data_IF_645456670367
#
_entry.id   IF_645456670367
#
_cell.length_a   1.000
_cell.length_b   1.000
_cell.length_c   1.000
_cell.angle_alpha   90.00
_cell.angle_beta   90.00
_cell.angle_gamma   90.00
#
_symmetry.space_group_name_H-M   'P 1'
#
loop_
_entity.id
_entity.type
_entity.pdbx_description
1 polymer ?
#
# COMPACT_ATOMS: atom_id res chain seq x y z
N UNK A 1 -4.70 23.21 -8.27
CA UNK A 1 -5.53 22.70 -7.52
C UNK A 1 -4.46 21.76 -6.67
N UNK A 2 -5.05 22.02 -5.27
CA UNK A 2 -4.45 21.24 -4.34
C UNK A 2 -4.64 19.61 -4.26
N UNK A 3 -3.75 18.91 -4.41
CA UNK A 3 -4.06 17.34 -4.43
C UNK A 3 -4.83 17.27 -3.65
N UNK A 4 -5.35 17.30 -2.61
CA UNK A 4 -6.66 17.09 -1.48
C UNK A 4 -7.35 17.68 -2.03
N UNK A 5 -7.78 18.69 -2.42
CA UNK A 5 -9.29 18.96 -3.00
C UNK A 5 -9.49 18.41 -4.53
N UNK A 6 -8.42 18.34 -4.87
CA UNK A 6 -8.64 17.07 -6.15
C UNK A 6 -9.28 15.86 -5.77
N UNK A 7 -8.68 14.91 -4.80
CA UNK A 7 -9.47 13.78 -3.95
C UNK A 7 -10.36 14.37 -4.00
N UNK A 8 -11.00 15.20 -2.60
CA UNK A 8 -11.99 15.38 -2.45
C UNK A 8 -13.06 15.29 -3.49
N UNK A 9 -13.23 16.14 -4.89
CA UNK A 9 -13.44 16.62 -5.66
C UNK A 9 -14.11 15.41 -6.18
N UNK A 10 -13.82 14.16 -6.42
CA UNK A 10 -13.84 12.48 -6.58
C UNK A 10 -14.46 12.11 -5.76
N UNK A 11 -14.87 12.50 -4.57
CA UNK A 11 -15.77 11.28 -3.80
C UNK A 11 -16.52 12.03 -3.80
N UNK A 12 -18.36 10.77 -3.76
CA UNK A 12 -19.56 10.91 -3.72
C UNK A 12 -20.21 12.15 -2.59
N UNK A 13 -19.33 12.11 -1.45
CA UNK A 13 -19.72 13.19 -0.35
C UNK A 13 -18.51 13.57 0.27
N UNK A 14 -17.97 15.08 0.90
CA UNK A 14 -16.64 15.03 1.78
C UNK A 14 -17.36 16.49 1.99
N UNK A 15 -17.13 16.33 3.61
CA UNK A 15 -17.10 17.26 4.82
C UNK A 15 -15.94 17.25 5.75
N UNK A 16 -15.46 18.34 5.46
CA UNK A 16 -14.95 18.94 6.61
C UNK A 16 -14.86 18.71 8.03
N UNK A 17 -14.70 18.19 9.16
CA UNK A 17 -15.25 18.21 10.06
C UNK A 17 -14.23 18.27 11.57
N UNK A 18 -14.31 19.50 12.14
CA UNK A 18 -13.08 20.45 13.40
C UNK A 18 -13.80 20.42 14.69
N UNK A 19 -12.94 20.63 15.51
CA UNK A 19 -13.22 19.89 16.89
C UNK A 19 -11.26 20.81 18.18
N UNK A 20 -11.71 21.92 18.46
CA UNK A 20 -10.56 22.54 19.31
C UNK A 20 -9.38 22.28 18.53
N UNK A 21 -8.71 22.67 17.52
CA UNK A 21 -7.55 22.40 16.58
C UNK A 21 -7.78 21.59 15.66
N UNK A 22 -8.08 19.83 15.78
CA UNK A 22 -8.39 18.70 15.66
C UNK A 22 -9.17 18.70 14.05
N UNK A 23 -8.68 18.10 13.38
CA UNK A 23 -9.85 18.56 12.31
C UNK A 23 -9.31 17.07 11.51
N UNK A 24 -10.78 16.54 10.49
CA UNK A 24 -10.54 15.05 9.79
C UNK A 24 -11.63 15.62 8.38
N UNK A 25 -11.86 14.96 7.33
CA UNK A 25 -12.73 14.77 6.32
C UNK A 25 -13.18 13.57 6.47
N UNK A 26 -14.89 13.71 6.47
CA UNK A 26 -15.73 12.22 6.57
C UNK A 26 -15.85 12.32 4.99
N UNK A 27 -15.57 11.23 4.42
CA UNK A 27 -15.35 11.05 3.15
C UNK A 27 -16.84 9.46 2.62
N UNK A 28 -17.40 9.84 1.59
CA UNK A 28 -17.95 9.00 1.39
C UNK A 28 -17.37 8.80 -0.32
N UNK A 29 -17.43 7.33 -0.30
CA UNK A 29 -17.01 6.28 -1.83
C UNK A 29 -17.84 5.27 -2.23
N UNK A 30 -18.48 5.70 -3.27
CA UNK A 30 -19.68 4.49 -3.26
C UNK A 30 -19.08 3.04 -4.41
N UNK A 31 -18.10 3.46 -5.07
CA UNK A 31 -17.51 2.61 -5.43
C UNK A 31 -16.75 1.14 -4.49
N UNK A 32 -17.08 1.79 -3.26
CA UNK A 32 -16.19 0.69 -2.30
C UNK A 32 -17.33 -0.26 -2.04
N UNK A 33 -17.01 -1.86 -2.29
CA UNK A 33 -18.17 -2.61 -2.05
C UNK A 33 -18.39 -3.34 -0.66
N UNK A 34 -17.74 -2.88 0.29
CA UNK A 34 -18.03 -2.91 1.91
C UNK A 34 -19.20 -1.84 2.51
N UNK A 35 -17.32 -1.43 2.99
CA UNK A 35 -17.28 0.27 3.75
C UNK A 35 -17.02 1.44 2.85
N UNK A 36 -18.23 2.30 3.00
CA UNK A 36 -18.14 3.37 2.06
C UNK A 36 -17.81 4.78 2.69
N UNK A 37 -17.86 4.66 3.84
CA UNK A 37 -18.03 6.00 4.90
C UNK A 37 -16.92 5.74 5.66
N UNK A 38 -15.59 6.66 5.62
CA UNK A 38 -14.21 6.93 6.18
C UNK A 38 -14.16 8.40 6.87
N UNK A 39 -12.90 8.06 7.71
CA UNK A 39 -12.30 9.49 7.91
C UNK A 39 -10.83 9.37 7.56
N UNK A 40 -10.44 10.52 6.82
CA UNK A 40 -9.13 10.88 6.14
C UNK A 40 -8.87 12.13 6.50
N UNK A 41 -8.02 12.60 5.63
CA UNK A 41 -7.06 13.80 5.83
C UNK A 41 -6.95 14.45 7.54
N UNK A 42 -6.28 13.54 8.59
CA UNK A 42 -6.78 13.62 9.67
C UNK A 42 -5.84 14.47 10.20
N UNK A 43 -5.85 15.21 10.82
CA UNK A 43 -4.76 16.55 11.90
C UNK A 43 -5.37 16.65 13.59
N UNK A 44 -4.30 16.18 14.37
CA UNK A 44 -5.26 15.90 15.46
C UNK A 44 -4.05 16.34 16.57
N UNK A 45 -4.50 17.32 17.46
CA UNK A 45 -3.77 17.78 18.29
C UNK A 45 -3.61 16.62 19.68
N UNK A 46 -2.25 16.82 20.18
CA UNK A 46 -1.95 15.99 21.15
C UNK A 46 -2.64 16.15 22.61
N UNK A 47 -4.53 16.19 22.23
CA UNK A 47 -5.79 16.16 23.24
C UNK A 47 -6.29 15.30 22.92
N UNK A 48 -6.66 14.43 24.24
CA UNK A 48 -7.55 13.42 23.95
C UNK A 48 -8.77 13.92 23.82
N UNK A 49 -9.47 15.32 24.77
CA UNK A 49 -11.02 15.64 24.60
C UNK A 49 -11.13 16.62 22.91
N UNK A 50 -9.58 17.20 22.51
CA UNK A 50 -10.19 17.62 20.85
C UNK A 50 -10.45 15.87 20.47
N UNK A 51 -9.72 15.29 20.56
CA UNK A 51 -9.72 13.96 19.26
C UNK A 51 -11.01 13.28 19.84
N UNK A 52 -11.65 13.91 20.47
CA UNK A 52 -12.86 12.76 21.31
C UNK A 52 -14.08 13.40 20.63
N UNK A 53 -14.13 14.90 21.05
CA UNK A 53 -14.87 15.68 20.20
C UNK A 53 -15.07 15.88 18.78
N UNK A 54 -13.80 15.51 18.03
CA UNK A 54 -13.83 15.48 16.44
C UNK A 54 -14.79 14.42 16.48
N UNK A 55 -13.91 13.14 16.43
CA UNK A 55 -14.83 11.87 16.16
C UNK A 55 -16.27 11.52 16.84
N UNK A 56 -16.92 12.29 17.65
CA UNK A 56 -18.00 12.18 18.36
C UNK A 56 -19.16 13.04 17.30
N UNK A 57 -17.96 14.51 16.37
CA UNK A 57 -19.23 14.82 15.34
C UNK A 57 -19.13 13.81 14.26
N UNK A 58 -17.65 13.53 13.95
CA UNK A 58 -17.61 12.64 12.59
C UNK A 58 -19.08 11.12 12.86
N UNK A 59 -18.98 10.71 13.79
CA UNK A 59 -19.56 9.82 13.84
C UNK A 59 -21.04 10.07 13.75
N UNK A 60 -21.60 11.06 14.45
CA UNK A 60 -22.91 11.61 14.62
C UNK A 60 -22.88 11.91 13.00
N UNK A 61 -22.09 12.78 12.53
CA UNK A 61 -22.66 13.28 10.91
C UNK A 61 -22.48 11.93 9.88
N UNK A 62 -22.06 10.12 10.13
CA UNK A 62 -21.87 9.49 9.52
C UNK A 62 -23.49 8.69 10.03
N UNK A 63 -23.64 8.71 10.86
CA UNK A 63 -25.20 8.32 11.06
C UNK A 63 -26.03 8.60 10.60
N UNK A 64 -26.13 10.39 10.93
CA UNK A 64 -27.07 11.10 9.77
C UNK A 64 -27.29 11.18 8.11
N UNK A 65 -26.28 10.79 7.85
CA UNK A 65 -26.17 9.67 6.48
C UNK A 65 -26.76 8.24 6.39
N UNK A 66 -27.08 7.87 7.18
CA UNK A 66 -27.28 6.22 7.29
C UNK A 66 -25.87 5.93 7.22
N UNK A 67 -25.16 5.98 7.88
CA UNK A 67 -24.16 5.03 7.46
C UNK A 67 -24.16 4.49 8.74
N UNK A 68 -23.92 3.11 9.17
CA UNK A 68 -23.62 2.07 10.39
C UNK A 68 -22.23 1.65 10.99
N UNK A 69 -21.13 2.73 10.11
CA UNK A 69 -19.57 1.91 10.74
C UNK A 69 -18.70 3.25 9.81
N UNK A 70 -18.43 3.66 10.47
CA UNK A 70 -17.19 4.70 10.22
C UNK A 70 -15.75 3.78 10.23
N UNK A 71 -14.70 3.92 9.30
CA UNK A 71 -13.55 3.39 9.07
C UNK A 71 -12.37 4.27 8.40
N UNK A 72 -11.62 4.16 8.95
CA UNK A 72 -10.02 4.99 8.57
C UNK A 72 -8.66 4.59 9.00
N UNK A 73 -7.72 5.41 8.95
CA UNK A 73 -7.68 6.21 8.17
C UNK A 73 -7.88 6.01 6.65
N UNK A 74 -8.40 6.69 5.81
CA UNK A 74 -8.33 6.75 4.42
C UNK A 74 -8.32 7.73 3.35
N UNK A 75 -7.52 8.16 2.80
CA UNK A 75 -8.09 9.24 2.24
C UNK A 75 -8.27 8.81 0.40
N UNK A 76 -9.79 8.72 0.65
CA UNK A 76 -10.77 8.19 -0.64
C UNK A 76 -10.33 6.80 -0.76
N UNK A 77 -9.37 6.36 -1.15
CA UNK A 77 -9.41 4.77 -1.53
C UNK A 77 -7.84 4.00 -1.39
N UNK A 78 -7.45 2.80 -1.89
CA UNK A 78 -6.29 2.34 -1.18
C UNK A 78 -5.09 2.94 -2.29
N UNK A 79 -5.44 3.72 -3.56
CA UNK A 79 -4.58 4.26 -4.15
C UNK A 79 -3.75 5.48 -3.42
N UNK A 80 -4.72 6.05 -2.56
CA UNK A 80 -4.17 7.19 -1.63
C UNK A 80 -3.53 6.91 -0.48
N UNK A 81 -3.06 7.65 0.49
CA UNK A 81 -2.86 7.17 1.52
C UNK A 81 -3.74 6.96 2.65
N UNK A 82 -4.12 5.38 3.32
CA UNK A 82 -4.50 5.37 3.77
C UNK A 82 -3.56 3.83 4.98
N UNK A 83 -4.06 4.17 6.23
CA UNK A 83 -3.57 3.46 7.54
C UNK A 83 -2.68 4.63 8.44
N UNK A 84 -2.45 3.41 9.57
CA UNK A 84 -1.64 4.63 10.74
C UNK A 84 -0.57 3.74 10.99
N UNK A 85 0.45 4.03 11.25
CA UNK A 85 1.62 3.23 11.93
C UNK A 85 1.27 2.91 13.27
N UNK A 86 1.70 1.55 13.81
CA UNK A 86 1.07 1.13 14.83
C UNK A 86 2.25 0.88 16.05
N UNK A 87 3.65 1.57 15.39
CA UNK A 87 4.64 1.34 16.36
C UNK A 87 6.15 1.59 15.53
N UNK A 88 7.26 1.80 16.15
CA UNK A 88 8.54 2.39 15.32
C UNK A 88 8.18 3.53 14.62
N UNK A 89 7.74 4.85 15.29
CA UNK A 89 7.38 5.62 14.63
C UNK A 89 8.48 7.07 14.03
N UNK A 90 9.55 6.35 14.35
CA UNK A 90 10.77 6.98 14.04
C UNK A 90 11.38 6.18 12.70
N UNK A 91 11.02 5.74 12.55
CA UNK A 91 11.04 4.31 10.99
C UNK A 91 10.82 4.99 9.77
N UNK A 92 10.91 5.24 9.11
CA UNK A 92 10.39 5.62 7.76
C UNK A 92 10.64 5.21 6.64
N UNK A 93 9.75 4.58 6.08
CA UNK A 93 9.74 3.62 4.88
C UNK A 93 9.05 4.83 3.71
N UNK A 94 9.33 5.23 2.89
CA UNK A 94 8.64 5.79 1.63
C UNK A 94 8.06 5.24 0.80
N UNK A 95 6.79 5.43 0.71
CA UNK A 95 5.70 6.65 0.89
C UNK A 95 5.63 5.35 2.47
N UNK A 96 5.44 6.42 3.54
CA UNK A 96 5.00 6.04 4.74
C UNK A 96 3.85 6.69 5.51
N UNK A 97 3.39 6.34 6.02
CA UNK A 97 1.99 6.95 7.05
C UNK A 97 2.70 8.44 8.22
N UNK A 98 2.15 9.45 8.33
CA UNK A 98 2.46 10.48 8.88
C UNK A 98 2.08 10.84 10.07
N UNK A 99 2.09 9.79 11.25
CA UNK A 99 1.38 9.74 12.62
C UNK A 99 1.92 9.66 13.60
N UNK A 100 1.57 9.99 14.68
CA UNK A 100 2.37 10.09 16.16
C UNK A 100 1.72 9.00 16.90
N UNK A 101 2.40 8.51 18.05
CA UNK A 101 1.89 7.48 18.73
C UNK A 101 0.43 7.35 19.33
N UNK A 102 0.32 8.83 20.02
CA UNK A 102 -1.07 9.55 20.42
C UNK A 102 -1.87 9.35 19.93
N UNK A 103 -1.78 9.23 18.33
CA UNK A 103 -3.39 8.52 17.58
C UNK A 103 -3.77 7.35 17.74
N UNK A 104 -2.87 6.68 17.91
CA UNK A 104 -3.13 5.02 17.99
C UNK A 104 -3.90 4.82 19.27
N UNK A 105 -3.30 5.82 20.42
CA UNK A 105 -3.95 5.26 21.78
C UNK A 105 -5.20 6.31 22.05
N UNK A 106 -5.05 7.68 21.14
CA UNK A 106 -6.93 8.06 20.79
C UNK A 106 -7.66 6.95 20.31
N UNK A 107 -7.40 6.97 19.00
CA UNK A 107 -8.73 6.28 18.46
C UNK A 107 -8.68 4.77 19.10
N UNK A 108 -8.14 4.06 19.74
CA UNK A 108 -8.51 2.83 20.60
C UNK A 108 -8.92 3.37 21.96
N UNK A 109 -8.74 4.08 22.36
CA UNK A 109 -9.43 4.88 23.64
C UNK A 109 -11.26 5.19 23.30
N UNK A 110 -11.16 5.51 21.79
CA UNK A 110 -12.74 5.50 20.96
C UNK A 110 -13.29 4.66 20.77
N UNK A 111 -12.83 3.65 21.15
CA UNK A 111 -13.50 2.24 20.93
C UNK A 111 -13.02 1.86 19.29
N UNK A 112 -13.06 2.29 17.87
CA UNK A 112 -11.96 1.59 17.05
C UNK A 112 -11.13 0.51 17.04
N UNK A 113 -11.16 -0.54 16.27
CA UNK A 113 -11.09 -1.96 16.67
C UNK A 113 -9.63 -1.61 14.73
N UNK A 114 -9.06 -2.62 15.23
CA UNK A 114 -8.30 -2.77 13.66
C UNK A 114 -8.97 -3.77 12.87
N UNK A 115 -9.37 -3.05 11.75
CA UNK A 115 -9.62 -3.53 10.52
C UNK A 115 -9.47 -4.67 9.74
N UNK A 116 -8.10 -3.84 9.30
CA UNK A 116 -7.07 -4.41 8.18
C UNK A 116 -5.76 -4.20 9.01
N UNK A 117 -4.36 -5.13 8.65
CA UNK A 117 -3.40 -4.83 9.37
C UNK A 117 -2.28 -5.00 8.09
N UNK A 118 -1.60 -4.51 8.27
CA UNK A 118 -0.28 -4.24 7.89
C UNK A 118 1.24 -4.03 8.08
N UNK A 119 2.54 -4.80 7.44
CA UNK A 119 3.72 -4.68 7.83
C UNK A 119 4.57 -4.57 7.20
N UNK A 120 5.44 -3.51 7.16
CA UNK A 120 7.00 -3.61 6.48
C UNK A 120 7.98 -4.33 7.22
N UNK A 121 8.91 -5.34 6.53
CA UNK A 121 9.63 -6.36 7.24
C UNK A 121 10.65 -6.06 6.17
N UNK A 122 11.96 -6.29 7.14
CA UNK A 122 13.19 -6.98 6.45
C UNK A 122 13.19 -8.26 6.37
N UNK A 123 13.45 -8.74 4.89
CA UNK A 123 14.12 -10.00 4.66
C UNK A 123 14.87 -9.97 4.09
N UNK A 124 15.74 -11.10 4.63
CA UNK A 124 17.03 -11.19 4.28
C UNK A 124 17.01 -11.92 2.95
N UNK A 125 18.05 -12.03 1.75
CA UNK A 125 18.13 -12.37 0.27
C UNK A 125 18.36 -13.67 0.22
N UNK A 126 19.06 -13.96 0.64
CA UNK A 126 19.56 -15.56 1.32
C UNK A 126 18.58 -16.54 2.01
N UNK A 127 17.17 -16.32 1.68
CA UNK A 127 16.74 -17.41 2.56
C UNK A 127 15.70 -17.97 1.11
N UNK A 128 15.11 -19.36 1.76
CA UNK A 128 14.33 -20.23 0.86
C UNK A 128 14.22 -19.90 -0.51
N UNK A 129 13.26 -18.29 -0.47
CA UNK A 129 12.26 -17.93 -1.37
C UNK A 129 13.42 -17.47 -2.47
N UNK A 130 14.94 -17.66 -2.28
CA UNK A 130 15.89 -17.59 -3.23
C UNK A 130 15.98 -18.49 -4.46
N UNK A 131 16.41 -19.68 -3.56
CA UNK A 131 16.74 -20.70 -4.24
C UNK A 131 15.28 -21.35 -5.18
N UNK A 132 14.32 -21.07 -4.58
CA UNK A 132 12.94 -21.69 -4.88
C UNK A 132 12.79 -20.90 -6.39
N UNK A 133 13.00 -19.58 -6.23
CA UNK A 133 12.45 -18.59 -7.21
C UNK A 133 13.55 -18.61 -8.37
N UNK A 134 14.54 -19.47 -8.14
CA UNK A 134 16.02 -19.55 -9.38
C UNK A 134 15.22 -20.73 -10.07
N UNK A 135 14.61 -21.62 -9.20
CA UNK A 135 14.32 -22.84 -10.06
C UNK A 135 13.18 -23.13 -10.88
N UNK A 136 12.22 -21.82 -10.64
CA UNK A 136 10.83 -21.36 -11.32
C UNK A 136 11.10 -20.20 -12.38
N UNK A 137 11.98 -19.60 -12.00
CA UNK A 137 12.70 -18.68 -12.97
C UNK A 137 12.91 -19.66 -14.07
N UNK A 138 14.05 -20.35 -14.18
CA UNK A 138 14.37 -21.16 -15.24
C UNK A 138 13.30 -22.05 -15.90
N UNK A 139 11.93 -22.32 -14.78
CA UNK A 139 11.17 -23.00 -15.52
C UNK A 139 9.93 -22.04 -16.62
N UNK A 140 9.89 -21.12 -16.24
CA UNK A 140 9.46 -19.96 -17.06
C UNK A 140 9.99 -19.56 -18.32
N UNK A 141 11.60 -19.37 -18.05
CA UNK A 141 12.13 -19.27 -19.67
C UNK A 141 11.71 -20.52 -20.39
N UNK A 142 12.03 -21.65 -19.89
CA UNK A 142 11.45 -22.55 -20.69
C UNK A 142 9.87 -22.51 -21.04
N UNK A 143 8.87 -22.32 -20.45
CA UNK A 143 8.02 -21.83 -20.82
C UNK A 143 7.29 -20.86 -21.89
N UNK A 144 8.62 -20.15 -21.93
CA UNK A 144 8.67 -19.26 -22.96
C UNK A 144 8.11 -17.48 -22.45
N UNK A 145 8.12 -17.65 -21.29
CA UNK A 145 7.99 -15.88 -20.48
C UNK A 145 9.62 -15.45 -20.70
N UNK A 146 9.95 -13.86 -20.92
CA UNK A 146 10.92 -13.22 -21.29
C UNK A 146 10.93 -12.39 -19.82
N UNK A 147 11.80 -11.53 -19.12
CA UNK A 147 12.53 -10.63 -18.00
C UNK A 147 13.22 -9.74 -18.73
N UNK A 148 13.05 -8.52 -18.79
CA UNK A 148 13.44 -7.50 -18.65
C UNK A 148 13.46 -6.40 -17.13
N UNK A 149 14.81 -5.83 -17.27
CA UNK A 149 15.01 -4.80 -15.97
C UNK A 149 14.41 -3.25 -17.08
N UNK A 150 13.96 -2.47 -16.37
CA UNK A 150 13.64 -1.05 -16.55
C UNK A 150 14.00 -0.18 -15.09
N UNK A 151 14.29 1.27 -16.02
CA UNK A 151 14.83 1.86 -14.59
C UNK A 151 14.22 3.34 -14.98
N UNK A 152 14.20 4.20 -14.29
CA UNK A 152 14.07 5.43 -14.24
C UNK A 152 13.05 5.92 -15.13
N UNK A 153 13.02 6.66 -16.39
CA UNK A 153 12.36 6.64 -17.46
C UNK A 153 12.02 6.02 -18.21
N UNK A 154 12.50 4.79 -18.56
CA UNK A 154 11.99 3.53 -19.19
C UNK A 154 11.33 2.81 -17.99
N UNK A 155 10.95 3.05 -16.70
CA UNK A 155 10.00 2.43 -15.82
C UNK A 155 9.14 3.04 -15.42
N UNK A 156 8.82 4.38 -15.56
CA UNK A 156 7.39 5.69 -15.97
C UNK A 156 6.89 4.97 -17.49
N UNK A 157 7.71 4.85 -18.37
CA UNK A 157 6.64 4.78 -19.23
C UNK A 157 6.04 3.33 -19.53
N UNK A 158 6.23 2.53 -18.75
CA UNK A 158 5.66 1.68 -18.54
C UNK A 158 4.60 1.77 -17.72
N UNK A 159 3.87 2.88 -17.34
CA UNK A 159 2.58 2.73 -16.48
C UNK A 159 1.20 2.31 -16.47
N UNK A 160 1.15 2.43 -18.37
CA UNK A 160 0.03 1.39 -18.87
C UNK A 160 -0.11 0.32 -18.58
N UNK A 161 0.77 -0.26 -18.80
CA UNK A 161 1.18 -1.86 -18.47
C UNK A 161 0.77 -2.08 -16.90
N UNK A 162 1.60 -1.37 -16.12
CA UNK A 162 1.63 -1.28 -14.66
C UNK A 162 0.14 -1.24 -14.54
N UNK A 163 -1.07 -0.48 -14.70
CA UNK A 163 -1.80 0.47 -14.57
C UNK A 163 -2.97 -0.98 -14.34
N UNK A 164 -3.34 -1.78 -15.88
CA UNK A 164 -3.74 -3.11 -16.39
C UNK A 164 -3.09 -4.25 -15.52
N UNK A 165 -1.88 -4.49 -15.42
CA UNK A 165 -2.02 -5.48 -13.97
C UNK A 165 -2.12 -5.01 -12.88
N UNK A 166 -1.98 -4.07 -12.08
CA UNK A 166 -2.65 -3.91 -10.90
C UNK A 166 -4.12 -3.86 -11.23
N UNK A 167 -4.85 -3.31 -11.82
CA UNK A 167 -6.06 -3.24 -12.28
C UNK A 167 -6.43 -5.01 -12.00
N UNK A 168 -5.90 -5.87 -12.61
CA UNK A 168 -6.32 -7.07 -12.93
C UNK A 168 -5.92 -7.82 -11.68
N UNK A 169 -4.85 -7.84 -10.72
CA UNK A 169 -4.19 -8.64 -9.84
C UNK A 169 -5.08 -7.88 -8.29
N UNK A 170 -5.58 -6.58 -8.11
CA UNK A 170 -5.99 -5.66 -7.29
C UNK A 170 -7.34 -5.89 -6.75
N UNK A 171 -8.18 -5.88 -8.64
CA UNK A 171 -9.82 -5.41 -8.00
C UNK A 171 -11.01 -6.39 -7.52
N UNK A 172 -9.90 -7.27 -6.91
CA UNK A 172 -11.11 -8.31 -5.50
C UNK A 172 -10.52 -7.99 -4.29
N UNK A 173 -9.64 -6.57 -4.07
CA UNK A 173 -9.19 -6.80 -2.90
C UNK A 173 -10.39 -5.48 -2.15
N UNK A 174 -9.83 -5.80 -0.71
CA UNK A 174 -10.64 -5.01 0.25
C UNK A 174 -10.66 -3.98 0.13
N UNK A 175 -11.17 -2.38 0.30
CA UNK A 175 -11.22 -1.60 0.26
C UNK A 175 -10.32 -0.92 -1.36
N UNK A 176 -10.82 -1.85 -2.00
CA UNK A 176 -10.19 -2.17 -3.62
C UNK A 176 -11.26 -0.95 -4.73
N UNK A 177 -11.44 0.43 -5.12
CA UNK A 177 -12.46 1.05 -5.68
C UNK A 177 -10.94 1.35 -7.15
N UNK A 178 -11.86 1.50 -8.34
CA UNK A 178 -11.63 1.55 -9.30
C UNK A 178 -11.12 2.85 -9.52
N UNK A 179 -10.15 3.21 -10.38
CA UNK A 179 -10.04 4.93 -11.10
C UNK A 179 -9.24 4.46 -12.17
N UNK A 180 -9.82 5.29 -13.08
CA UNK A 180 -9.21 5.83 -14.25
C UNK A 180 -7.84 5.47 -14.52
N UNK A 181 -7.31 5.31 -15.98
CA UNK A 181 -6.03 4.98 -16.18
C UNK A 181 -4.96 6.60 -15.87
N UNK A 182 -5.99 7.68 -16.32
CA UNK A 182 -5.61 8.96 -16.18
C UNK A 182 -5.48 9.19 -14.84
N UNK A 183 -5.86 8.61 -13.78
CA UNK A 183 -5.71 9.19 -12.31
C UNK A 183 -4.88 8.32 -12.02
N UNK A 184 -4.54 6.87 -12.86
CA UNK A 184 -3.44 6.07 -12.24
C UNK A 184 -2.41 6.60 -12.43
N UNK A 185 -1.68 7.29 -14.25
CA UNK A 185 -0.75 8.10 -14.52
C UNK A 185 -0.48 8.74 -12.94
N UNK A 186 -1.01 9.59 -12.98
CA UNK A 186 -0.93 10.59 -12.44
C UNK A 186 -0.30 10.87 -10.69
N UNK A 187 -0.97 9.80 -10.28
CA UNK A 187 -0.65 8.84 -8.69
C UNK A 187 0.60 8.59 -9.23
N UNK A 188 0.68 7.62 -9.72
CA UNK A 188 1.95 6.56 -10.38
C UNK A 188 3.18 7.73 -10.44
N UNK A 189 2.79 9.06 -10.97
CA UNK A 189 3.91 9.92 -11.50
C UNK A 189 4.16 10.72 -10.31
N UNK A 190 3.52 10.96 -9.23
CA UNK A 190 3.18 11.77 -8.37
C UNK A 190 4.38 11.12 -7.49
N UNK A 191 4.22 10.09 -7.03
CA UNK A 191 5.12 9.83 -5.95
C UNK A 191 6.65 8.99 -6.51
N UNK A 192 6.38 8.08 -7.77
CA UNK A 192 7.83 7.78 -8.51
C UNK A 192 8.47 8.63 -8.37
N UNK A 193 8.02 10.85 -8.48
CA UNK A 193 9.22 11.19 -9.31
C UNK A 193 9.70 11.61 -7.63
N UNK A 194 9.74 10.80 -6.50
CA UNK A 194 9.83 11.86 -4.96
C UNK A 194 10.92 10.46 -4.97
N UNK A 195 11.10 9.51 -5.65
CA UNK A 195 12.07 8.48 -5.18
C UNK A 195 13.53 8.73 -6.62
N UNK A 196 14.62 8.75 -5.70
CA UNK A 196 15.68 8.69 -6.71
C UNK A 196 15.75 8.12 -8.22
N UNK A 197 15.66 6.55 -8.50
CA UNK A 197 15.33 5.92 -9.41
C UNK A 197 14.62 4.52 -8.78
N UNK A 198 13.25 4.51 -9.43
CA UNK A 198 12.31 3.51 -9.86
C UNK A 198 13.12 2.59 -10.87
N UNK A 199 12.93 1.23 -10.37
CA UNK A 199 13.49 0.20 -10.77
C UNK A 199 12.53 -1.18 -10.76
N UNK A 200 12.34 -1.53 -11.43
CA UNK A 200 11.20 -2.52 -12.24
C UNK A 200 11.76 -3.83 -13.26
N UNK A 201 11.75 -5.17 -12.45
CA UNK A 201 11.15 -6.04 -13.68
C UNK A 201 9.87 -6.46 -13.90
N UNK A 202 9.81 -6.97 -15.44
CA UNK A 202 8.69 -7.05 -16.05
C UNK A 202 9.04 -8.44 -16.64
N UNK A 203 7.60 -9.19 -16.19
CA UNK A 203 8.31 -10.22 -17.20
C UNK A 203 6.80 -10.32 -18.41
N UNK A 204 7.25 -10.97 -19.66
CA UNK A 204 6.44 -10.67 -20.39
C UNK A 204 6.07 -12.36 -20.75
N UNK A 205 5.19 -12.32 -21.52
CA UNK A 205 4.24 -13.68 -22.30
C UNK A 205 3.95 -13.11 -23.43
N UNK A 206 4.06 -13.71 -24.76
CA UNK A 206 4.06 -13.62 -26.15
C UNK A 206 3.88 -12.11 -26.22
N UNK A 207 5.23 -11.14 -25.86
CA UNK A 207 5.03 -9.99 -26.07
C UNK A 207 3.97 -9.26 -24.74
N UNK A 208 3.16 -9.69 -24.12
CA UNK A 208 2.30 -8.99 -23.32
C UNK A 208 3.06 -8.84 -21.90
N UNK A 209 3.18 -7.77 -21.20
CA UNK A 209 3.44 -7.77 -19.73
C UNK A 209 2.35 -8.80 -19.09
N UNK A 210 3.08 -10.05 -18.07
CA UNK A 210 2.19 -10.85 -17.49
C UNK A 210 2.48 -10.37 -15.76
N UNK A 211 3.59 -9.75 -15.28
CA UNK A 211 3.66 -9.26 -14.07
C UNK A 211 5.02 -8.53 -13.76
N UNK A 212 4.87 -8.31 -13.10
CA UNK A 212 6.08 -7.09 -12.58
C UNK A 212 6.32 -7.22 -11.10
N UNK A 213 7.97 -6.65 -10.53
CA UNK A 213 8.24 -6.69 -9.00
C UNK A 213 9.14 -5.18 -8.90
N UNK A 214 8.84 -4.34 -8.19
CA UNK A 214 9.04 -3.03 -8.30
C UNK A 214 9.75 -2.54 -7.39
N UNK A 215 11.30 -1.81 -7.35
CA UNK A 215 11.56 -1.53 -6.16
C UNK A 215 12.48 -0.47 -5.92
N UNK A 216 13.29 0.04 -4.74
CA UNK A 216 14.26 1.39 -5.29
C UNK A 216 14.68 1.46 -3.75
N UNK A 217 15.75 2.32 -4.16
CA UNK A 217 16.75 2.69 -2.30
C UNK A 217 15.47 4.06 -1.62
N UNK A 218 15.57 3.41 -0.31
CA UNK A 218 14.74 3.78 0.71
C UNK A 218 14.92 5.21 0.38
N UNK A 219 14.51 7.18 -0.02
CA UNK A 219 14.86 7.67 0.36
C UNK A 219 14.90 8.66 1.35
N UNK A 220 14.22 8.01 2.39
CA UNK A 220 14.21 8.27 4.32
C UNK A 220 15.52 7.64 4.95
N UNK A 221 16.20 6.45 4.07
CA UNK A 221 17.41 5.68 4.63
C UNK A 221 18.14 5.03 3.59
N UNK A 222 18.91 5.57 3.35
CA UNK A 222 19.80 5.03 1.82
C UNK A 222 20.29 3.51 2.14
N UNK A 223 20.35 3.13 3.57
CA UNK A 223 21.10 1.38 3.43
C UNK A 223 19.64 0.62 3.50
N UNK A 224 18.17 1.19 3.25
CA UNK A 224 17.20 0.26 2.82
C UNK A 224 16.95 0.62 1.56
N UNK A 225 16.56 -0.83 0.96
CA UNK A 225 15.93 -1.75 -0.46
C UNK A 225 14.66 -1.73 0.40
N UNK A 226 13.53 -0.77 -0.88
CA UNK A 226 11.95 -1.22 -0.91
C UNK A 226 11.70 -1.98 -2.01
N UNK A 227 11.10 -3.20 -1.83
CA UNK A 227 10.11 -3.81 -2.37
C UNK A 227 9.07 -3.54 -2.33
N UNK A 228 8.43 -2.42 -3.11
CA UNK A 228 6.99 -2.08 -2.99
C UNK A 228 6.03 -2.86 -3.62
N UNK A 229 5.88 -3.41 -5.05
CA UNK A 229 5.07 -4.19 -5.36
C UNK A 229 5.20 -5.28 -6.45
N UNK A 230 4.90 -6.29 -5.75
CA UNK A 230 5.23 -7.52 -6.71
C UNK A 230 3.41 -7.44 -7.21
N UNK A 231 3.36 -7.86 -8.69
CA UNK A 231 2.33 -8.22 -9.38
C UNK A 231 1.67 -8.97 -10.43
N UNK A 232 1.17 -10.19 -10.46
CA UNK A 232 0.78 -10.80 -11.37
C UNK A 232 -0.80 -11.07 -11.96
N UNK A 233 -0.79 -11.00 -13.33
CA UNK A 233 -1.91 -11.03 -14.03
C UNK A 233 -2.51 -12.31 -13.40
N UNK A 234 -3.79 -11.92 -12.95
CA UNK A 234 -4.66 -13.22 -12.88
C UNK A 234 -4.66 -14.18 -13.20
N UNK A 235 -4.43 -14.60 -14.51
CA UNK A 235 -4.07 -15.90 -15.68
C UNK A 235 -2.98 -16.36 -15.40
N UNK A 236 -2.08 -15.75 -14.49
CA UNK A 236 -0.76 -16.38 -14.37
C UNK A 236 -0.49 -16.21 -12.92
N UNK A 237 -1.68 -15.95 -11.54
CA UNK A 237 -1.03 -16.31 -10.34
C UNK A 237 -0.89 -17.93 -9.93
N UNK A 238 -1.72 -18.90 -10.63
CA UNK A 238 -1.31 -19.89 -10.05
C UNK A 238 -0.29 -20.59 -10.80
N UNK A 239 0.25 -20.27 -11.56
CA UNK A 239 1.76 -20.48 -12.13
C UNK A 239 3.47 -20.22 -11.41
N UNK A 240 3.10 -19.53 -10.46
CA UNK A 240 3.82 -19.42 -9.33
C UNK A 240 4.95 -18.36 -9.98
N UNK A 241 4.89 -17.75 -11.17
CA UNK A 241 5.32 -16.57 -12.04
C UNK A 241 6.21 -15.29 -10.93
N UNK A 242 5.75 -15.08 -9.54
CA UNK A 242 5.92 -13.89 -8.76
C UNK A 242 7.31 -14.36 -8.23
N UNK A 243 7.40 -15.85 -7.65
CA UNK A 243 8.61 -16.31 -7.34
C UNK A 243 10.12 -16.28 -8.32
N UNK A 244 9.28 -16.24 -9.19
CA UNK A 244 10.52 -15.90 -10.46
C UNK A 244 11.00 -14.22 -10.62
N UNK A 245 9.95 -13.75 -10.47
CA UNK A 245 10.20 -11.71 -10.56
C UNK A 245 10.90 -11.85 -9.14
N UNK A 246 10.70 -12.39 -7.71
CA UNK A 246 10.90 -12.32 -6.19
C UNK A 246 12.51 -12.75 -6.32
N UNK A 247 13.15 -13.88 -6.67
CA UNK A 247 14.24 -14.19 -7.37
C UNK A 247 14.79 -13.34 -8.01
N UNK A 248 14.79 -12.94 -8.86
CA UNK A 248 15.16 -11.40 -9.70
C UNK A 248 15.34 -9.91 -9.60
N UNK A 249 14.20 -9.88 -8.42
CA UNK A 249 14.61 -9.00 -7.88
C UNK A 249 15.70 -9.15 -6.62
N UNK A 250 15.64 -10.41 -6.09
CA UNK A 250 16.39 -10.66 -4.95
C UNK A 250 17.98 -10.51 -5.32
N UNK A 251 18.27 -10.84 -6.25
CA UNK A 251 19.68 -10.84 -7.20
C UNK A 251 19.94 -9.88 -7.67
N UNK A 252 19.09 -8.25 -8.18
CA UNK A 252 19.31 -7.24 -8.61
C UNK A 252 19.95 -6.79 -7.34
N UNK A 253 18.88 -6.64 -6.50
CA UNK A 253 19.41 -6.63 -4.92
C UNK A 253 20.33 -6.48 -4.12
N UNK A 254 20.88 -7.57 -4.62
CA UNK A 254 22.34 -8.65 -3.80
C UNK A 254 23.33 -7.63 -4.71
N UNK A 255 23.38 -8.12 -6.27
CA UNK A 255 24.18 -6.97 -6.93
C UNK A 255 24.45 -5.37 -7.02
N UNK A 256 23.54 -4.95 -6.21
CA UNK A 256 23.54 -3.81 -5.51
C UNK A 256 24.35 -3.73 -3.78
N UNK A 257 24.87 -4.63 -3.68
CA UNK A 257 25.33 -4.86 -2.14
C UNK A 257 24.44 -4.85 -1.34
N UNK A 258 23.29 -4.64 -1.46
CA UNK A 258 22.44 -5.42 0.21
C UNK A 258 21.84 -6.23 0.56
N UNK A 259 22.42 -6.91 1.52
CA UNK A 259 21.91 -8.07 2.43
C UNK A 259 20.09 -8.74 2.56
N UNK A 260 19.70 -7.42 2.59
CA UNK A 260 18.13 -7.54 2.86
C UNK A 260 16.88 -6.82 2.35
N UNK A 261 16.13 -6.84 2.20
CA UNK A 261 15.45 -5.93 1.67
C UNK A 261 14.10 -5.75 2.03
N UNK A 262 13.44 -4.71 2.24
CA UNK A 262 12.31 -4.39 2.88
C UNK A 262 10.71 -4.83 2.24
N UNK A 263 9.89 -5.19 2.69
CA UNK A 263 8.60 -5.47 1.94
C UNK A 263 7.94 -4.83 3.03
N UNK A 264 7.54 -3.41 2.03
CA UNK A 264 6.49 -2.39 2.49
C UNK A 264 4.84 -2.69 2.35
N UNK A 265 4.50 -2.56 3.65
CA UNK A 265 3.19 -2.55 2.96
C UNK A 265 2.36 -3.72 3.21
N UNK A 266 2.96 -4.64 3.56
CA UNK A 266 2.51 -5.70 3.13
C UNK A 266 1.17 -6.33 4.16
N UNK A 267 -0.11 -6.36 3.23
CA UNK A 267 -1.41 -7.10 3.94
C UNK A 267 -1.67 -8.24 4.57
N UNK A 268 -1.28 -8.44 6.20
CA UNK A 268 -1.63 -9.44 6.92
C UNK A 268 -2.34 -10.92 6.65
N UNK A 269 -3.33 -10.05 6.18
CA UNK A 269 -4.74 -11.17 5.54
C UNK A 269 -4.80 -11.31 4.46
N UNK A 270 -3.59 -10.93 3.66
CA UNK A 270 -3.53 -11.48 2.32
C UNK A 270 -1.75 -12.36 1.84
N UNK A 271 -0.80 -11.85 3.09
CA UNK A 271 0.31 -12.06 2.38
C UNK A 271 0.72 -13.61 2.21
N UNK A 272 1.22 -13.40 1.10
CA UNK A 272 1.69 -14.68 -0.06
C UNK A 272 2.78 -15.27 1.02
N UNK A 273 3.81 -14.12 1.58
CA UNK A 273 4.86 -14.94 1.95
C UNK A 273 4.88 -15.64 3.69
N UNK A 274 3.81 -15.32 4.35
CA UNK A 274 3.55 -16.14 5.31
C UNK A 274 3.96 -17.35 5.33
N UNK A 275 3.69 -18.01 4.59
CA UNK A 275 4.12 -19.62 4.48
C UNK A 275 5.41 -19.90 4.44
N UNK A 276 6.97 -19.18 4.67
CA UNK A 276 7.86 -18.99 4.37
C UNK A 276 8.65 -17.79 5.64
N UNK A 277 7.74 -17.43 6.64
CA UNK A 277 8.07 -16.10 7.43
C UNK A 277 8.48 -17.37 8.73
N UNK A 278 8.25 -18.53 8.56
CA UNK A 278 8.96 -19.21 10.17
C UNK A 278 10.69 -19.23 9.70
N UNK A 279 11.05 -18.71 8.65
CA UNK A 279 13.04 -18.98 8.50
C UNK A 279 13.13 -17.35 8.21
N UNK A 280 12.47 -16.34 8.64
CA UNK A 280 12.74 -15.13 8.59
C UNK A 280 12.36 -14.47 9.28
N UNK A 281 13.95 -13.92 10.25
CA UNK A 281 14.08 -12.59 11.58
C UNK A 281 13.94 -11.48 10.95
N UNK A 282 12.82 -10.90 11.04
CA UNK A 282 12.25 -9.47 10.66
C UNK A 282 11.95 -8.63 11.85
N UNK A 283 12.66 -7.27 11.94
CA UNK A 283 12.13 -6.38 12.49
C UNK A 283 10.78 -5.93 11.66
N UNK A 284 9.78 -5.49 12.43
CA UNK A 284 8.36 -5.49 11.67
C UNK A 284 7.96 -4.12 12.63
N UNK A 285 7.67 -3.43 11.62
CA UNK A 285 6.53 -2.23 11.53
C UNK A 285 5.36 -2.56 10.90
N UNK A 286 4.29 -2.17 11.98
CA UNK A 286 3.04 -2.17 11.34
C UNK A 286 2.12 -1.38 11.83
N UNK A 287 1.10 -1.50 10.62
CA UNK A 287 -0.03 -0.66 10.42
C UNK A 287 -1.12 -0.76 10.31
N UNK A 288 -2.31 -0.58 11.08
CA UNK A 288 -3.73 -0.30 10.58
C UNK A 288 -4.78 0.61 9.93
N UNK A 289 -5.55 -0.05 9.55
CA UNK A 289 -7.13 0.54 9.20
C UNK A 289 -7.90 0.20 10.40
N UNK A 290 -8.46 1.53 10.88
CA UNK A 290 -9.72 1.24 12.21
C UNK A 290 -10.86 1.46 11.62
N UNK A 291 -12.27 0.76 12.21
CA UNK A 291 -13.36 0.66 12.07
C UNK A 291 -13.88 0.63 13.67
N UNK A 292 -15.44 1.78 13.71
CA UNK A 292 -15.83 1.36 14.69
C UNK A 292 -17.64 1.45 14.00
N UNK A 293 -18.52 0.08 14.92
CA UNK A 293 -19.69 0.25 14.52
C UNK A 293 -20.42 1.52 14.86
N UNK A 294 -21.32 1.97 14.62
CA UNK A 294 -22.01 3.31 14.98
C UNK A 294 -23.33 2.35 15.21
N UNK A 295 -23.72 2.97 16.89
CA UNK A 295 -25.00 2.48 17.36
C UNK A 295 -26.11 3.63 17.19
#
# INVERSE_FOLDING_TARGET
MNEQLKILSSADYSERIEYRGSSCYLIVNNNLKEDKCMFGFVDLENDFEAAQGLFEKAERRAKELGFKRLFGPMNYNTWMSYRWALNDFDVKYFPDCDNESYHIDFIRRLGYKELYTYRSAHVRLDNKLFSIGEAVHRQKLNEGFTFRFFAGEEAYALADDIFDICRDAFSGGYLYSEISREEFREIYLSWTRLIPRLEMIVAFYNGRAAGFSMGYVNPCDPDDYISKTTAVRREFQHNKLYLALVYLGYSHISDLGFKDVVYHFECEQRSTFRRFDSDIESKEKRYAVFVKELE
#
